data_IF_431555050003
#
_entry.id   IF_431555050003
#
_cell.length_a   1.000
_cell.length_b   1.000
_cell.length_c   1.000
_cell.angle_alpha   90.00
_cell.angle_beta   90.00
_cell.angle_gamma   90.00
#
_symmetry.space_group_name_H-M   'P 1'
#
loop_
_entity.id
_entity.type
_entity.pdbx_description
1 polymer ?
#
# COMPACT_ATOMS: atom_id res chain seq x y z
N UNK A 1 -9.98 18.10 -1.34
CA UNK A 1 -9.50 18.44 -2.77
C UNK A 1 -10.56 17.39 -3.29
N UNK A 2 -10.90 17.17 -4.34
CA UNK A 2 -11.88 16.91 -4.90
C UNK A 2 -11.14 15.82 -6.36
N UNK A 3 -11.26 14.46 -6.12
CA UNK A 3 -10.76 14.09 -7.65
C UNK A 3 -11.37 14.18 -9.23
N UNK A 4 -9.95 15.01 -9.67
CA UNK A 4 -10.51 15.88 -10.82
C UNK A 4 -9.47 14.84 -12.09
N UNK A 5 -9.77 15.52 -13.78
CA UNK A 5 -8.98 14.92 -14.54
C UNK A 5 -7.36 14.44 -14.10
N UNK A 6 -6.98 15.42 -13.76
CA UNK A 6 -5.69 15.74 -12.84
C UNK A 6 -4.92 14.70 -12.42
N UNK A 7 -6.15 13.43 -11.96
CA UNK A 7 -5.60 12.50 -10.59
C UNK A 7 -6.19 11.13 -11.81
N UNK A 8 -5.02 10.88 -11.82
CA UNK A 8 -5.13 9.34 -12.22
C UNK A 8 -5.18 8.07 -11.30
N UNK A 9 -5.85 6.96 -11.38
CA UNK A 9 -6.61 6.13 -10.38
C UNK A 9 -5.43 4.73 -11.24
N UNK A 10 -4.79 4.50 -10.03
CA UNK A 10 -3.48 3.39 -9.89
C UNK A 10 -4.52 2.02 -9.76
N UNK A 11 -4.99 2.05 -8.42
CA UNK A 11 -5.47 0.42 -8.27
C UNK A 11 -6.31 0.94 -6.47
N UNK A 12 -7.09 -0.58 -6.36
CA UNK A 12 -7.86 -0.30 -5.12
C UNK A 12 -6.57 -1.19 -4.37
N UNK A 13 -6.84 -0.73 -2.65
CA UNK A 13 -6.17 -1.19 -1.57
C UNK A 13 -7.33 -2.25 -0.82
N UNK A 14 -7.38 -3.31 -0.82
CA UNK A 14 -8.39 -4.08 0.20
C UNK A 14 -7.53 -4.97 1.40
N UNK A 15 -7.99 -4.79 2.56
CA UNK A 15 -7.49 -5.92 4.06
C UNK A 15 -6.74 -6.79 3.44
N UNK A 16 -5.26 -7.08 4.02
CA UNK A 16 -4.18 -8.22 3.20
C UNK A 16 -3.82 -8.25 2.45
N UNK A 17 -3.79 -7.14 1.11
CA UNK A 17 -2.99 -6.51 -0.19
C UNK A 17 -1.64 -6.71 0.47
N UNK A 18 -0.86 -7.09 -0.53
CA UNK A 18 0.84 -6.91 -0.65
C UNK A 18 1.03 -5.71 -0.99
N UNK A 19 1.51 -4.81 -0.13
CA UNK A 19 2.16 -3.43 -0.86
C UNK A 19 3.61 -3.20 -0.16
N UNK A 20 4.22 -2.81 -1.20
CA UNK A 20 5.69 -1.84 -0.67
C UNK A 20 5.57 -0.66 -1.10
N UNK A 21 6.33 -0.08 0.02
CA UNK A 21 6.12 1.41 0.14
C UNK A 21 7.59 1.93 0.30
N UNK A 22 8.08 2.83 -0.53
CA UNK A 22 9.31 3.52 -0.34
C UNK A 22 9.02 4.98 0.13
N UNK A 23 9.98 5.68 1.56
CA UNK A 23 9.60 6.60 2.07
C UNK A 23 10.53 7.70 1.39
N UNK A 24 10.13 9.29 1.33
CA UNK A 24 11.23 10.07 0.82
C UNK A 24 12.84 9.92 1.37
N UNK A 25 12.68 9.33 2.59
CA UNK A 25 14.16 9.61 2.98
C UNK A 25 14.87 8.08 2.35
N UNK A 26 14.07 6.98 1.70
CA UNK A 26 14.35 5.93 0.96
C UNK A 26 14.27 4.79 1.89
N UNK A 27 13.99 4.60 3.06
CA UNK A 27 13.26 4.01 3.58
C UNK A 27 12.24 2.81 3.18
N UNK A 28 12.07 1.55 3.07
CA UNK A 28 11.63 0.50 2.33
C UNK A 28 10.27 -0.05 3.63
N UNK A 29 9.42 -0.16 3.36
CA UNK A 29 8.58 -1.07 4.14
C UNK A 29 7.61 -1.98 3.12
N UNK A 30 7.67 -3.31 3.47
CA UNK A 30 6.66 -4.15 2.88
C UNK A 30 5.93 -5.01 4.25
N UNK A 31 4.58 -5.23 3.04
CA UNK A 31 3.81 -6.00 4.68
C UNK A 31 2.48 -5.63 4.08
N UNK A 32 1.15 -6.44 4.68
CA UNK A 32 0.06 -6.63 4.52
C UNK A 32 -0.98 -5.45 4.57
N UNK A 33 -1.18 -4.84 3.76
CA UNK A 33 -2.05 -3.42 4.22
C UNK A 33 -3.44 -4.10 5.36
N UNK A 34 -3.22 -3.38 6.12
CA UNK A 34 -4.63 -3.62 7.43
C UNK A 34 -5.55 -2.30 7.05
N UNK A 35 -5.28 -1.56 7.32
CA UNK A 35 -6.00 0.01 6.68
C UNK A 35 -5.53 0.89 6.80
N UNK A 36 -6.17 2.23 6.58
CA UNK A 36 -5.79 3.69 6.72
C UNK A 36 -6.82 4.07 8.18
N UNK A 37 -5.90 5.59 8.35
CA UNK A 37 -6.45 6.11 9.32
C UNK A 37 -6.98 7.36 8.38
N UNK A 38 -8.26 7.62 8.77
CA UNK A 38 -9.51 8.59 7.98
C UNK A 38 -8.42 10.15 8.43
N UNK A 39 -8.44 10.50 9.46
CA UNK A 39 -7.34 11.68 10.22
C UNK A 39 -6.19 11.62 9.32
N UNK A 40 -5.48 10.71 9.37
CA UNK A 40 -4.11 11.31 8.80
C UNK A 40 -3.94 11.32 7.54
N UNK A 41 -4.63 10.08 6.97
CA UNK A 41 -4.13 9.59 5.66
C UNK A 41 -3.51 8.53 5.65
N UNK A 42 -2.41 7.66 7.06
CA UNK A 42 -1.78 7.12 6.96
C UNK A 42 -2.09 5.96 6.90
N UNK A 43 -0.93 4.94 6.46
CA UNK A 43 -1.28 3.62 6.22
C UNK A 43 -0.52 2.85 7.32
N UNK A 44 -1.37 1.50 7.88
CA UNK A 44 -0.38 0.86 8.29
C UNK A 44 -0.47 -0.99 7.66
N UNK A 45 1.06 -0.99 7.66
CA UNK A 45 1.01 -2.35 7.41
C UNK A 45 1.56 -3.79 8.43
N UNK A 46 1.10 -4.76 8.78
CA UNK A 46 1.46 -6.19 9.16
C UNK A 46 2.86 -6.62 8.22
N UNK A 47 3.37 -6.96 9.34
CA UNK A 47 5.07 -7.46 8.49
C UNK A 47 4.58 -8.88 7.84
N UNK A 48 5.25 -9.37 7.26
CA UNK A 48 5.42 -10.68 6.58
C UNK A 48 5.16 -11.87 7.03
N UNK A 49 6.61 -11.73 8.08
CA UNK A 49 6.44 -12.90 9.27
C UNK A 49 6.21 -12.91 10.17
N UNK A 50 5.53 -11.50 10.60
CA UNK A 50 4.54 -11.81 12.09
C UNK A 50 3.49 -10.72 11.82
N UNK A 51 2.49 -11.10 11.85
CA UNK A 51 1.50 -10.22 11.57
C UNK A 51 0.69 -9.70 12.71
N UNK A 52 1.17 -9.91 14.20
CA UNK A 52 1.08 -8.99 15.33
C UNK A 52 1.71 -7.63 15.47
N UNK A 53 3.10 -7.94 14.53
CA UNK A 53 3.92 -6.62 14.45
C UNK A 53 3.59 -5.42 13.10
N UNK A 54 2.99 -4.90 13.74
CA UNK A 54 2.41 -3.48 12.70
C UNK A 54 2.82 -2.11 12.67
N UNK A 55 3.72 -1.89 11.19
CA UNK A 55 4.12 -0.77 11.17
C UNK A 55 3.05 0.22 10.92
N UNK A 56 2.99 0.98 11.59
CA UNK A 56 2.33 2.09 11.93
C UNK A 56 2.43 3.81 11.28
N UNK A 57 1.56 4.76 10.78
CA UNK A 57 1.57 5.76 10.61
C UNK A 57 2.48 6.01 9.56
N UNK A 58 2.63 5.28 8.22
CA UNK A 58 3.17 5.19 7.07
C UNK A 58 2.39 6.56 6.42
N UNK A 59 2.57 7.32 6.02
CA UNK A 59 2.18 8.80 5.46
C UNK A 59 2.49 8.34 3.46
N UNK A 60 0.93 8.71 2.94
CA UNK A 60 0.71 8.53 1.69
C UNK A 60 1.23 9.38 0.70
N UNK A 61 1.09 10.34 1.41
CA UNK A 61 1.18 11.56 -0.08
C UNK A 61 2.44 12.08 -0.36
N UNK A 62 3.65 11.47 0.20
CA UNK A 62 5.36 11.93 -0.09
C UNK A 62 5.91 10.92 -0.19
N UNK A 63 5.50 9.69 -0.47
CA UNK A 63 5.76 8.08 -0.76
C UNK A 63 6.90 8.39 -2.26
N UNK A 64 7.60 7.98 -2.30
CA UNK A 64 8.29 8.07 -3.42
C UNK A 64 7.99 6.81 -4.64
N UNK A 65 7.36 5.42 -4.01
CA UNK A 65 6.52 4.43 -4.31
C UNK A 65 5.61 4.07 -3.65
N UNK A 66 4.72 3.39 -3.92
CA UNK A 66 3.56 2.87 -3.50
C UNK A 66 2.98 1.86 -4.50
N UNK A 67 3.89 0.66 -4.19
CA UNK A 67 3.16 -0.67 -5.02
C UNK A 67 2.64 -1.86 -4.75
N UNK A 68 1.55 -2.19 -5.62
CA UNK A 68 0.59 -3.25 -5.32
C UNK A 68 1.06 -4.21 -5.73
N UNK A 69 1.20 -5.68 -5.14
CA UNK A 69 1.07 -7.40 -5.73
C UNK A 69 0.33 -7.79 -5.76
N UNK A 70 -0.40 -8.72 -5.92
CA UNK A 70 -0.83 -10.02 -5.74
C UNK A 70 -0.03 -10.92 -6.07
N UNK A 71 -0.50 -11.99 -4.41
CA UNK A 71 0.00 -13.02 -4.05
C UNK A 71 -0.56 -14.49 -4.32
N UNK A 72 0.16 -15.14 -4.96
CA UNK A 72 -0.59 -16.58 -5.19
C UNK A 72 -0.56 -17.51 -4.19
N UNK A 73 -1.10 -18.71 -4.41
CA UNK A 73 -1.30 -19.78 -3.03
C UNK A 73 -0.21 -20.36 -2.39
N UNK A 74 0.94 -19.75 -3.26
CA UNK A 74 2.46 -20.58 -2.90
C UNK A 74 4.03 -19.53 -2.72
N UNK A 75 3.30 -17.97 -2.21
CA UNK A 75 3.89 -16.58 -1.78
C UNK A 75 4.98 -16.12 -3.27
N UNK A 76 4.33 -16.53 -4.33
CA UNK A 76 5.04 -15.87 -5.94
C UNK A 76 4.10 -14.66 -5.41
N UNK A 77 4.61 -13.38 -5.93
CA UNK A 77 4.34 -11.96 -6.56
C UNK A 77 4.38 -11.48 -7.59
N UNK A 78 3.33 -11.02 -7.90
CA UNK A 78 3.37 -10.35 -9.01
C UNK A 78 3.09 -8.95 -8.69
N UNK A 79 3.75 -7.83 -9.57
CA UNK A 79 3.34 -6.65 -9.50
C UNK A 79 2.17 -6.18 -10.23
N UNK A 80 0.98 -5.60 -9.38
CA UNK A 80 -0.15 -4.81 -10.62
C UNK A 80 0.15 -3.69 -10.38
N UNK A 81 0.14 -3.46 -11.87
CA UNK A 81 0.51 -1.93 -12.11
C UNK A 81 -0.59 -1.01 -12.82
N UNK A 82 -1.75 -1.50 -12.79
CA UNK A 82 -3.00 -0.76 -13.08
C UNK A 82 -4.00 -1.57 -12.65
N UNK A 83 -5.22 -0.80 -12.34
CA UNK A 83 -6.62 -1.98 -12.54
C UNK A 83 -7.93 -1.01 -13.36
N UNK A 84 -8.78 -1.35 -13.83
CA UNK A 84 -9.89 -0.35 -13.57
C UNK A 84 -10.37 0.11 -12.38
N UNK A 85 -10.86 1.04 -12.10
CA UNK A 85 -11.52 1.75 -11.49
C UNK A 85 -13.20 1.27 -11.51
N UNK A 86 -13.70 0.33 -10.39
CA UNK A 86 -14.67 -0.29 -10.31
C UNK A 86 -15.43 0.45 -9.10
#
# INVERSE_FOLDING_TARGET
VEIGPDHEFRFSLYPCGWVKVVKSDGTAHIGYFIGLDRSTGAINLAMPHDPRRIIRSIGARTLLTLKKYNVDRFGARAEVKSEVRT
#
